data_IF_092715670896
#
_entry.id   IF_092715670896
#
_cell.length_a   1.000
_cell.length_b   1.000
_cell.length_c   1.000
_cell.angle_alpha   90.00
_cell.angle_beta   90.00
_cell.angle_gamma   90.00
#
_symmetry.space_group_name_H-M   'P 1'
#
loop_
_entity.id
_entity.type
_entity.pdbx_description
1 polymer ?
#
# COMPACT_ATOMS: atom_id res chain seq x y z
N UNK A 1 10.26 -22.54 -4.80
CA UNK A 1 9.54 -21.43 -4.23
C UNK A 1 11.15 -20.29 -3.87
N UNK A 2 11.33 -19.09 -4.50
CA UNK A 2 12.44 -18.79 -4.86
C UNK A 2 12.27 -17.60 -4.61
N UNK A 3 11.31 -16.84 -3.57
CA UNK A 3 11.14 -15.57 -3.62
C UNK A 3 12.89 -14.65 -3.63
N UNK A 4 13.54 -14.57 -4.52
CA UNK A 4 15.19 -13.76 -4.99
C UNK A 4 14.89 -12.78 -4.58
N UNK A 5 15.16 -11.73 -3.55
CA UNK A 5 15.71 -10.16 -3.87
C UNK A 5 16.40 -10.44 -5.32
N UNK A 6 15.87 -9.96 -6.32
CA UNK A 6 16.87 -9.59 -7.64
C UNK A 6 16.92 -7.84 -7.56
N UNK A 7 17.89 -7.24 -7.27
CA UNK A 7 18.24 -6.14 -7.70
C UNK A 7 18.28 -5.93 -8.98
N UNK A 8 17.55 -4.78 -9.10
CA UNK A 8 17.37 -4.16 -10.87
C UNK A 8 18.87 -4.20 -11.28
N UNK A 9 19.31 -4.77 -12.29
CA UNK A 9 20.68 -4.66 -12.49
C UNK A 9 20.90 -3.74 -14.11
N UNK A 10 19.89 -3.45 -14.52
CA UNK A 10 19.59 -2.47 -15.89
C UNK A 10 19.72 -0.99 -15.63
N UNK A 11 21.48 -0.33 -15.30
CA UNK A 11 21.13 1.00 -15.76
C UNK A 11 22.55 0.94 -16.55
N UNK A 12 22.45 1.19 -17.69
CA UNK A 12 22.93 1.12 -19.17
C UNK A 12 24.19 1.78 -18.74
N UNK A 13 24.35 2.45 -17.69
CA UNK A 13 25.63 3.41 -17.16
C UNK A 13 26.60 2.74 -16.08
N UNK A 14 26.41 1.79 -15.79
CA UNK A 14 27.37 0.82 -14.95
C UNK A 14 27.71 0.88 -13.55
N UNK A 15 26.67 1.81 -13.02
CA UNK A 15 26.25 2.24 -11.36
C UNK A 15 24.77 1.55 -11.07
N UNK A 16 25.22 0.13 -10.24
CA UNK A 16 24.43 -0.78 -9.96
C UNK A 16 24.23 -0.37 -8.39
N UNK A 17 23.59 0.59 -8.46
CA UNK A 17 22.49 1.02 -7.28
C UNK A 17 21.28 0.48 -6.84
N UNK A 18 21.55 -0.89 -6.66
CA UNK A 18 20.06 -1.80 -5.91
C UNK A 18 19.14 -0.52 -5.14
N UNK A 19 18.05 0.03 -5.66
CA UNK A 19 17.02 0.81 -4.76
C UNK A 19 16.48 -0.41 -3.52
N UNK A 20 17.43 0.13 -2.50
CA UNK A 20 16.81 -0.72 -1.02
C UNK A 20 15.71 -0.71 -0.12
N UNK A 21 14.53 -1.56 -0.44
CA UNK A 21 13.43 -1.95 -0.16
C UNK A 21 12.22 -1.94 -1.17
N UNK A 22 13.13 -1.82 -2.79
CA UNK A 22 12.39 -1.82 -4.01
C UNK A 22 12.29 -3.75 -4.27
N UNK A 23 10.85 -4.03 -4.89
CA UNK A 23 10.71 -5.39 -5.38
C UNK A 23 10.32 -5.07 -6.88
N UNK A 24 10.99 -5.59 -7.51
CA UNK A 24 10.34 -5.43 -9.21
C UNK A 24 10.29 -6.92 -10.06
N UNK A 25 9.54 -6.59 -10.95
CA UNK A 25 9.16 -7.75 -11.98
C UNK A 25 8.84 -9.13 -11.17
N UNK A 26 8.27 -9.29 -10.23
CA UNK A 26 7.34 -10.47 -9.53
C UNK A 26 6.28 -10.65 -9.92
N UNK A 27 6.21 -11.70 -10.42
CA UNK A 27 4.73 -12.51 -10.82
C UNK A 27 4.54 -13.56 -10.32
N UNK A 28 3.42 -13.99 -9.45
CA UNK A 28 2.99 -14.81 -8.50
C UNK A 28 1.29 -15.27 -9.56
N UNK A 29 1.89 -16.45 -9.70
CA UNK A 29 0.41 -17.33 -10.39
C UNK A 29 -0.05 -18.44 -9.89
N UNK A 30 -1.24 -18.61 -10.03
CA UNK A 30 -2.17 -19.42 -9.31
C UNK A 30 -2.68 -19.70 -7.87
N UNK A 31 -2.20 -18.62 -7.15
CA UNK A 31 -2.91 -18.52 -6.56
C UNK A 31 -4.17 -18.48 -6.27
N UNK A 32 -5.18 -19.42 -5.12
CA UNK A 32 -6.29 -19.33 -4.52
C UNK A 32 -6.56 -18.87 -3.73
N UNK A 33 -5.67 -19.21 -2.34
CA UNK A 33 -6.48 -19.17 -1.32
C UNK A 33 -5.14 -18.04 -0.18
N UNK A 34 -5.59 -16.76 0.39
CA UNK A 34 -4.61 -16.44 1.37
C UNK A 34 -5.39 -16.03 3.03
N UNK A 35 -5.46 -16.57 3.54
CA UNK A 35 -5.87 -15.99 4.68
C UNK A 35 -4.65 -15.45 6.05
N UNK A 36 -4.76 -14.50 6.96
CA UNK A 36 -4.29 -13.90 7.74
C UNK A 36 -4.97 -13.69 8.94
N UNK A 37 -4.59 -13.72 10.38
CA UNK A 37 -5.57 -13.03 11.39
C UNK A 37 -6.00 -11.67 11.22
N UNK A 38 -4.63 -10.73 11.54
CA UNK A 38 -3.96 -9.37 11.71
C UNK A 38 -4.78 -8.62 9.43
N UNK A 39 -3.59 -8.80 9.06
CA UNK A 39 -3.38 -8.61 7.83
C UNK A 39 -3.03 -10.08 6.92
N UNK A 40 -4.22 -9.69 5.27
CA UNK A 40 -4.35 -10.51 4.58
C UNK A 40 -3.84 -9.63 2.86
N UNK A 41 -3.10 -10.18 1.75
CA UNK A 41 -2.96 -9.33 1.05
C UNK A 41 -1.79 -10.60 -0.05
N UNK A 42 -2.86 -10.63 -1.63
CA UNK A 42 -2.10 -11.45 -2.29
C UNK A 42 -0.86 -11.43 -2.65
N UNK A 43 -0.20 -10.13 -2.98
CA UNK A 43 1.78 -9.96 -2.38
C UNK A 43 2.04 -9.80 -1.58
N UNK A 44 1.55 -9.03 -0.39
CA UNK A 44 1.88 -8.75 1.13
C UNK A 44 0.86 -8.67 2.32
N UNK A 45 0.28 -9.00 3.16
CA UNK A 45 -0.19 -9.25 4.36
C UNK A 45 -0.21 -7.51 4.72
N UNK A 46 1.03 -6.65 5.02
CA UNK A 46 1.51 -5.70 5.68
C UNK A 46 2.59 -4.99 4.67
N UNK A 47 2.83 -3.88 4.52
CA UNK A 47 3.50 -3.32 3.93
C UNK A 47 4.29 -2.06 4.71
N UNK A 48 5.25 -1.77 5.22
CA UNK A 48 5.30 -0.68 6.24
C UNK A 48 6.83 -0.51 6.03
N UNK A 49 7.21 1.32 6.02
CA UNK A 49 8.68 1.94 6.17
C UNK A 49 9.48 0.78 6.73
N UNK A 50 10.59 0.60 6.33
CA UNK A 50 11.84 0.10 7.15
C UNK A 50 12.24 0.68 8.25
N UNK A 51 12.77 0.45 8.94
CA UNK A 51 13.27 1.02 10.20
C UNK A 51 14.64 1.31 9.74
N UNK A 52 14.76 2.82 9.61
CA UNK A 52 16.49 3.88 8.97
C UNK A 52 16.97 3.52 10.45
N UNK A 53 16.64 4.24 11.33
CA UNK A 53 16.96 4.27 12.71
C UNK A 53 18.06 3.12 13.44
N UNK A 54 18.14 2.00 13.02
CA UNK A 54 18.85 0.91 13.60
C UNK A 54 20.48 1.05 12.93
N UNK A 55 20.90 2.17 11.72
CA UNK A 55 21.66 2.16 11.71
C UNK A 55 22.74 3.18 11.73
N UNK A 56 22.20 4.27 12.50
CA UNK A 56 22.62 5.41 12.26
C UNK A 56 22.16 6.38 14.15
N UNK A 57 23.10 7.18 14.75
CA UNK A 57 22.37 7.97 15.70
C UNK A 57 21.61 9.10 15.05
N UNK A 58 20.31 8.88 15.43
CA UNK A 58 19.15 10.27 15.90
C UNK A 58 19.56 11.32 15.69
N UNK A 59 20.65 11.82 16.27
CA UNK A 59 21.84 12.98 15.84
C UNK A 59 22.27 13.24 14.43
N UNK A 60 22.69 11.99 13.77
CA UNK A 60 22.58 12.20 12.33
C UNK A 60 21.54 13.05 11.38
N UNK A 61 20.79 12.35 11.29
CA UNK A 61 19.91 12.78 11.02
C UNK A 61 19.20 14.33 10.77
N UNK A 62 19.42 14.55 12.05
CA UNK A 62 18.90 16.42 12.60
C UNK A 62 19.78 16.80 11.57
N UNK A 63 21.69 16.04 11.41
CA UNK A 63 22.67 17.36 10.61
C UNK A 63 22.03 16.80 9.05
N UNK A 64 21.27 16.30 8.31
CA UNK A 64 20.91 16.42 7.12
C UNK A 64 19.64 17.66 6.33
N UNK A 65 20.47 18.31 5.11
CA UNK A 65 19.45 18.43 4.67
C UNK A 65 18.12 18.33 4.31
N UNK A 66 17.81 18.75 3.37
CA UNK A 66 16.40 18.25 3.35
C UNK A 66 15.74 17.28 2.15
N UNK A 67 17.00 17.50 1.21
CA UNK A 67 17.59 16.25 -0.17
C UNK A 67 18.03 15.22 0.18
N UNK A 68 18.80 15.40 1.35
CA UNK A 68 19.49 14.27 2.19
C UNK A 68 18.75 13.16 2.71
N UNK A 69 17.50 14.01 3.46
CA UNK A 69 16.20 13.26 4.01
C UNK A 69 15.45 12.67 3.27
N UNK A 70 14.82 13.51 2.30
CA UNK A 70 14.45 12.70 1.09
C UNK A 70 14.61 11.34 0.25
N UNK A 71 15.97 11.68 0.22
CA UNK A 71 17.53 10.42 0.36
C UNK A 71 16.79 9.72 0.77
N UNK A 72 16.80 9.29 2.22
CA UNK A 72 16.89 8.39 3.65
C UNK A 72 15.14 7.82 3.55
N UNK A 73 14.50 8.78 3.31
CA UNK A 73 12.78 8.32 2.64
C UNK A 73 12.53 7.49 1.56
N UNK A 74 13.26 7.90 0.35
CA UNK A 74 13.13 7.59 -0.70
C UNK A 74 13.64 5.71 -0.04
N UNK A 75 14.32 5.12 0.06
CA UNK A 75 15.42 4.31 0.50
C UNK A 75 14.36 3.32 1.92
N UNK A 76 14.06 3.95 2.62
CA UNK A 76 12.91 3.75 3.72
C UNK A 76 11.32 3.44 3.18
N UNK A 77 10.94 3.56 2.63
CA UNK A 77 9.97 3.46 1.79
C UNK A 77 9.35 1.98 0.79
N UNK A 78 8.45 0.85 1.08
CA UNK A 78 8.50 -0.29 0.71
C UNK A 78 8.09 0.06 -1.23
N UNK A 79 8.71 -0.22 -1.83
CA UNK A 79 8.65 0.05 -3.44
C UNK A 79 8.05 -1.39 -4.19
N UNK A 80 7.27 -1.28 -4.95
CA UNK A 80 6.55 -2.01 -5.81
C UNK A 80 6.39 -1.94 -7.23
N UNK A 81 7.38 -2.58 -8.20
CA UNK A 81 7.16 -2.28 -9.35
C UNK A 81 6.77 -3.22 -10.44
N UNK A 82 6.07 -3.19 -11.31
CA UNK A 82 6.08 -4.01 -12.98
C UNK A 82 5.98 -5.87 -12.00
N UNK A 83 4.94 -5.77 -11.22
CA UNK A 83 4.84 -7.09 -10.20
C UNK A 83 3.14 -7.14 -10.52
N UNK A 84 2.68 -8.59 -10.87
CA UNK A 84 1.27 -9.27 -10.80
C UNK A 84 0.94 -10.24 -10.57
N UNK A 85 -0.27 -10.27 -9.59
CA UNK A 85 -0.55 -11.67 -9.40
C UNK A 85 -1.81 -12.22 -10.28
N UNK A 86 -1.59 -13.28 -10.75
CA UNK A 86 -2.31 -13.92 -11.49
C UNK A 86 -3.20 -15.10 -10.70
N UNK A 87 -4.28 -14.57 -9.70
CA UNK A 87 -4.78 -15.45 -9.22
C UNK A 87 -5.84 -17.00 -9.97
N UNK A 88 -6.15 -18.03 -9.42
CA UNK A 88 -6.78 -19.29 -9.59
C UNK A 88 -8.61 -18.83 -8.65
N UNK A 89 -9.10 -18.10 -8.79
CA UNK A 89 -10.18 -17.70 -8.01
C UNK A 89 -9.85 -17.73 -6.47
N UNK A 90 -9.16 -16.26 -6.94
CA UNK A 90 -8.55 -15.92 -5.54
C UNK A 90 -9.03 -15.85 -4.54
N UNK A 91 -9.55 -15.77 -3.12
CA UNK A 91 -9.72 -15.88 -1.96
C UNK A 91 -8.96 -15.24 -1.08
N UNK A 92 -9.19 -14.31 -0.49
CA UNK A 92 -8.23 -13.16 0.33
C UNK A 92 -9.14 -13.20 1.47
N UNK A 93 -8.91 -13.47 3.18
CA UNK A 93 -9.37 -13.31 3.94
C UNK A 93 -8.48 -12.96 5.43
N UNK A 94 -8.84 -11.66 5.68
CA UNK A 94 -8.38 -11.53 7.70
C UNK A 94 -9.29 -11.44 8.15
N UNK A 95 -9.15 -12.38 9.44
CA UNK A 95 -10.33 -13.15 10.08
C UNK A 95 -10.13 -12.26 11.80
N UNK A 96 -9.50 -10.81 11.82
CA UNK A 96 -9.43 -10.14 12.91
C UNK A 96 -9.27 -10.98 14.20
N UNK A 97 -8.90 -10.50 15.51
CA UNK A 97 -8.87 -10.82 16.08
C UNK A 97 -10.13 -9.82 17.38
N UNK A 98 -10.61 -10.15 18.46
CA UNK A 98 -11.90 -9.48 19.37
C UNK A 98 -11.11 -8.83 19.96
N UNK A 99 -9.94 -8.71 20.54
CA UNK A 99 -8.93 -8.27 21.44
C UNK A 99 -8.59 -6.39 21.28
N UNK A 100 -8.30 -7.23 19.80
CA UNK A 100 -7.79 -5.70 19.04
C UNK A 100 -8.15 -5.13 17.79
N UNK A 101 -9.19 -3.84 18.07
CA UNK A 101 -10.27 -3.29 17.60
C UNK A 101 -9.22 -2.61 16.31
N UNK A 102 -7.65 -2.68 16.26
CA UNK A 102 -7.29 -2.20 14.63
C UNK A 102 -7.23 -3.34 14.33
N UNK A 103 -7.10 -4.23 13.72
CA UNK A 103 -6.75 -5.83 13.05
C UNK A 103 -7.76 -5.88 12.63
N UNK A 104 -7.22 -6.45 11.52
CA UNK A 104 -8.14 -7.08 10.58
C UNK A 104 -8.31 -6.67 9.16
N UNK A 105 -7.33 -6.43 8.49
CA UNK A 105 -7.36 -5.78 6.76
C UNK A 105 -6.92 -6.98 5.95
N UNK A 106 -8.06 -6.56 5.13
CA UNK A 106 -7.45 -7.67 3.49
C UNK A 106 -7.72 -6.61 2.36
N UNK A 107 -6.85 -7.11 1.76
CA UNK A 107 -6.65 -7.24 0.18
C UNK A 107 -6.08 -7.65 -0.63
N UNK A 108 -6.40 -7.80 -2.30
CA UNK A 108 -6.71 -8.60 -3.23
C UNK A 108 -5.05 -8.54 -3.33
N UNK A 109 -4.11 -7.12 -3.17
CA UNK A 109 -2.87 -7.06 -3.43
C UNK A 109 -2.11 -6.92 -2.18
N UNK A 110 -2.50 -6.22 -1.66
CA UNK A 110 -2.04 -5.43 -0.10
C UNK A 110 -2.53 -5.60 1.14
N UNK A 111 -2.89 -5.92 2.19
CA UNK A 111 -3.93 -5.92 3.49
C UNK A 111 -3.93 -4.60 4.38
N UNK A 112 -2.90 -4.42 4.36
CA UNK A 112 -2.70 -2.99 5.27
C UNK A 112 -1.39 -2.51 4.44
N UNK A 113 -0.97 -0.98 4.09
CA UNK A 113 0.00 -0.51 3.32
C UNK A 113 0.11 0.98 4.14
N UNK A 114 1.34 1.16 4.07
CA UNK A 114 1.78 2.50 4.64
C UNK A 114 2.91 3.08 4.25
N UNK A 115 2.77 4.24 3.76
CA UNK A 115 4.13 5.07 3.18
C UNK A 115 4.16 4.03 1.85
N UNK A 116 3.30 3.25 1.05
CA UNK A 116 3.89 2.48 -0.09
C UNK A 116 3.40 2.84 -1.40
N UNK A 117 4.62 2.58 -2.01
CA UNK A 117 4.76 3.08 -3.62
C UNK A 117 4.69 1.84 -4.83
N UNK A 118 3.78 1.65 -5.18
CA UNK A 118 3.08 1.01 -5.95
C UNK A 118 2.68 1.03 -7.55
N UNK A 119 3.74 0.58 -8.40
CA UNK A 119 3.60 1.00 -9.96
C UNK A 119 4.02 0.18 -10.79
N UNK A 120 2.52 -0.02 -12.14
CA UNK A 120 2.18 -0.96 -13.17
C UNK A 120 1.70 -2.23 -12.17
N UNK A 121 1.30 -2.62 -11.14
CA UNK A 121 1.17 -3.68 -10.91
C UNK A 121 -0.41 -4.35 -10.10
N UNK A 122 -0.55 -5.40 -10.70
CA UNK A 122 -2.10 -5.93 -11.15
C UNK A 122 -2.13 -7.17 -10.19
N UNK A 123 -3.50 -7.08 -10.07
CA UNK A 123 -4.17 -8.53 -9.15
C UNK A 123 -5.23 -8.75 -10.35
N UNK A 124 -5.10 -10.28 -10.85
CA UNK A 124 -6.46 -10.59 -11.36
C UNK A 124 -7.14 -11.67 -11.07
N UNK A 125 -8.38 -12.09 -11.60
CA UNK A 125 -8.75 -13.51 -11.16
C UNK A 125 -9.12 -13.68 -9.61
N UNK A 126 -9.58 -12.52 -8.68
CA UNK A 126 -10.26 -12.10 -7.74
C UNK A 126 -11.11 -12.72 -7.13
N UNK A 127 -11.54 -13.81 -7.09
CA UNK A 127 -13.22 -13.71 -6.55
C UNK A 127 -13.29 -12.97 -5.10
N UNK A 128 -12.86 -13.00 -4.30
CA UNK A 128 -13.60 -12.26 -3.07
C UNK A 128 -12.09 -11.78 -2.04
N UNK A 129 -12.72 -11.34 -1.54
CA UNK A 129 -11.95 -10.22 -0.52
C UNK A 129 -12.92 -9.73 0.90
N UNK A 130 -12.24 -10.62 1.96
CA UNK A 130 -12.80 -10.21 3.52
C UNK A 130 -11.98 -9.73 4.58
N UNK A 131 -12.68 -8.87 5.23
CA UNK A 131 -12.04 -8.80 6.35
C UNK A 131 -12.67 -7.92 7.50
N UNK A 132 -13.00 -8.05 8.63
CA UNK A 132 -14.16 -7.42 9.97
C UNK A 132 -13.79 -6.02 9.20
N UNK A 133 -12.70 -5.30 8.94
CA UNK A 133 -12.43 -3.73 9.13
C UNK A 133 -12.38 -3.21 8.14
N UNK A 134 -11.16 -3.11 7.09
CA UNK A 134 -11.16 -2.84 5.63
C UNK A 134 -11.17 -4.01 4.65
N UNK A 135 -12.05 -3.99 3.97
CA UNK A 135 -11.71 -4.88 2.85
C UNK A 135 -11.53 -4.15 1.78
N UNK A 136 -10.43 -4.22 1.12
CA UNK A 136 -10.23 -3.80 -0.62
C UNK A 136 -10.30 -4.31 -1.23
N UNK A 137 -10.62 -4.75 -3.02
CA UNK A 137 -10.10 -5.34 -3.84
C UNK A 137 -9.03 -5.30 -3.91
N UNK A 138 -8.30 -4.01 -3.91
CA UNK A 138 -6.74 -4.26 -4.36
C UNK A 138 -6.05 -4.15 -2.76
N UNK A 139 -6.46 -3.09 -2.34
CA UNK A 139 -5.69 -2.90 -1.13
C UNK A 139 -6.63 -2.24 0.23
N UNK A 140 -6.96 -3.27 1.29
CA UNK A 140 -7.55 -2.86 2.71
C UNK A 140 -7.54 -1.64 2.96
N UNK A 141 -5.91 -0.87 3.62
CA UNK A 141 -5.84 0.41 3.83
C UNK A 141 -5.01 0.87 3.56
N UNK A 142 -4.93 2.06 3.32
CA UNK A 142 -3.79 2.99 2.65
C UNK A 142 -3.56 4.10 3.26
N UNK A 143 -2.22 4.48 3.85
CA UNK A 143 -1.52 5.32 4.57
C UNK A 143 -0.01 5.95 4.42
N UNK A 144 -0.51 6.79 4.41
CA UNK A 144 1.29 7.99 4.05
C UNK A 144 1.91 7.22 5.48
N UNK A 145 2.77 7.86 5.36
CA UNK A 145 4.17 7.27 6.40
C UNK A 145 4.17 9.26 6.91
N UNK A 146 4.94 9.15 7.68
CA UNK A 146 5.50 10.41 8.63
C UNK A 146 6.86 10.52 8.35
N UNK A 147 7.63 12.04 8.04
CA UNK A 147 8.62 12.15 8.07
C UNK A 147 9.73 11.28 9.29
N UNK A 148 8.54 11.25 10.84
CA UNK A 148 9.21 10.76 11.70
C UNK A 148 9.50 9.58 11.78
N UNK A 149 8.49 8.64 11.26
CA UNK A 149 8.57 7.47 11.01
C UNK A 149 9.87 6.37 9.58
N UNK A 150 10.09 7.46 9.02
CA UNK A 150 11.85 6.69 8.39
C UNK A 150 12.62 6.83 9.50
N UNK A 151 12.61 7.01 10.82
CA UNK A 151 13.43 6.36 11.85
C UNK A 151 12.45 6.35 12.66
N UNK A 152 13.07 5.43 13.65
CA UNK A 152 12.02 5.57 15.21
C UNK A 152 12.58 6.97 16.08
N UNK A 153 11.93 8.03 15.32
CA UNK A 153 12.02 9.18 16.01
C UNK A 153 10.78 9.89 16.90
N UNK A 154 11.00 9.30 18.32
CA UNK A 154 10.12 10.58 18.90
C UNK A 154 10.19 12.00 18.38
N UNK A 155 9.26 13.02 18.83
CA UNK A 155 8.77 13.93 18.29
C UNK A 155 10.26 15.21 18.06
N UNK A 156 11.68 14.54 18.44
CA UNK A 156 12.55 15.37 18.55
C UNK A 156 13.05 15.38 16.97
N UNK A 157 12.90 14.47 16.19
CA UNK A 157 13.40 14.50 15.08
C UNK A 157 12.50 15.39 13.99
N UNK A 158 11.27 15.41 13.93
CA UNK A 158 10.28 16.20 13.61
C UNK A 158 11.00 17.58 13.75
N UNK A 159 10.90 17.80 14.66
CA UNK A 159 11.14 19.16 15.47
C UNK A 159 12.57 19.56 14.81
N UNK A 160 13.57 19.00 14.79
CA UNK A 160 14.91 19.32 14.19
C UNK A 160 15.08 19.47 13.23
N UNK A 161 14.00 18.58 12.09
CA UNK A 161 13.80 18.96 10.88
C UNK A 161 13.01 19.68 10.55
N UNK A 162 11.74 20.39 11.06
CA UNK A 162 11.10 20.92 10.58
C UNK A 162 11.54 22.33 11.07
N UNK A 163 12.26 22.43 11.90
CA UNK A 163 13.27 23.59 12.46
C UNK A 163 14.10 24.19 11.07
N UNK A 164 14.24 23.28 10.06
CA UNK A 164 15.41 22.93 9.46
C UNK A 164 14.95 23.65 7.71
N UNK A 165 13.40 23.51 7.56
CA UNK A 165 12.49 23.57 6.64
C UNK A 165 12.49 25.04 6.56
N UNK A 166 12.91 25.39 5.63
CA UNK A 166 13.32 27.11 5.44
C UNK A 166 12.26 27.25 4.52
N UNK A 167 11.65 26.54 3.37
CA UNK A 167 10.32 26.91 2.74
C UNK A 167 9.14 25.90 2.85
N UNK A 168 7.79 26.86 2.43
CA UNK A 168 6.46 25.88 2.65
C UNK A 168 7.09 24.66 0.95
N UNK A 169 7.64 25.14 -0.30
CA UNK A 169 8.09 24.17 -0.89
C UNK A 169 8.70 22.88 -0.45
N UNK A 170 9.86 23.52 0.54
CA UNK A 170 10.71 21.86 1.19
C UNK A 170 9.53 21.05 1.90
N UNK A 171 9.04 21.53 2.82
CA UNK A 171 7.74 20.95 3.25
C UNK A 171 6.94 20.18 2.82
N UNK A 172 6.36 20.76 1.37
CA UNK A 172 5.67 20.10 0.78
C UNK A 172 5.66 18.97 0.06
N UNK A 173 7.40 19.24 -0.33
CA UNK A 173 8.12 17.99 -0.82
C UNK A 173 8.42 17.05 0.23
N UNK A 174 8.46 17.29 1.41
CA UNK A 174 8.69 15.87 2.29
C UNK A 174 7.31 15.53 2.56
N UNK A 175 6.50 16.01 2.83
CA UNK A 175 4.99 15.52 2.92
C UNK A 175 4.33 14.91 1.57
N UNK A 176 4.95 15.24 0.25
CA UNK A 176 4.46 14.38 -0.61
C UNK A 176 4.94 12.96 -0.45
N UNK A 177 7.13 13.35 -0.28
CA UNK A 177 7.81 11.85 -0.22
C UNK A 177 7.03 10.98 0.30
N UNK A 178 6.27 11.21 1.75
CA UNK A 178 5.70 10.62 2.67
C UNK A 178 4.63 9.79 2.40
N UNK A 179 4.01 10.82 1.37
CA UNK A 179 2.50 9.94 0.73
C UNK A 179 2.54 8.80 0.50
N UNK A 180 1.86 7.70 0.49
CA UNK A 180 1.20 6.36 -0.28
C UNK A 180 0.92 6.85 -1.63
N UNK A 181 1.53 6.16 -2.87
CA UNK A 181 1.10 6.09 -4.07
C UNK A 181 1.08 4.67 -5.08
N UNK A 182 -0.28 5.11 -5.40
CA UNK A 182 -0.80 3.63 -6.31
C UNK A 182 -0.77 3.98 -7.99
N UNK A 183 -0.01 4.02 -8.74
CA UNK A 183 -0.38 4.48 -10.40
C UNK A 183 -0.17 3.21 -10.71
N UNK A 184 -1.30 3.47 -11.96
CA UNK A 184 -0.70 2.20 -12.78
C UNK A 184 -1.36 0.61 -12.46
N UNK A 185 -2.49 0.69 -11.46
CA UNK A 185 -2.65 -0.59 -10.76
C UNK A 185 -4.24 -0.73 -11.11
N UNK A 186 -4.84 -1.99 -11.24
CA UNK A 186 -5.80 -2.38 -11.14
C UNK A 186 -5.64 -3.68 -10.20
N UNK A 187 -7.30 -4.16 -9.86
CA UNK A 187 -7.56 -5.41 -9.49
C UNK A 187 -8.70 -5.85 -10.53
N UNK A 188 -8.99 -6.89 -11.18
CA UNK A 188 -9.62 -7.65 -11.85
C UNK A 188 -10.69 -9.18 -10.65
N UNK A 189 -11.53 -9.07 -10.98
CA UNK A 189 -12.60 -10.15 -10.33
C UNK A 189 -12.53 -10.74 -11.23
N UNK A 190 -12.96 -12.15 -11.31
CA UNK A 190 -13.62 -13.62 -12.40
C UNK A 190 -13.85 -13.14 -12.88
N UNK A 191 -14.43 -14.34 -13.96
CA UNK A 191 -15.95 -13.84 -14.56
C UNK A 191 -16.97 -13.88 -13.72
N UNK A 192 -17.10 -14.73 -12.87
CA UNK A 192 -18.08 -14.38 -11.93
C UNK A 192 -18.39 -13.13 -11.00
N UNK A 193 -17.50 -12.07 -11.31
CA UNK A 193 -17.15 -11.35 -10.60
C UNK A 193 -16.47 -11.28 -9.29
N UNK A 194 -15.78 -10.30 -8.43
CA UNK A 194 -15.18 -9.53 -7.87
C UNK A 194 -16.19 -9.54 -6.00
N UNK A 195 -16.40 -9.84 -5.42
CA UNK A 195 -17.12 -9.71 -3.47
C UNK A 195 -16.22 -9.05 -3.20
N UNK A 196 -16.33 -8.00 -2.52
CA UNK A 196 -15.60 -6.87 -1.71
C UNK A 196 -16.46 -6.86 0.01
N UNK A 197 -15.95 -8.14 0.90
CA UNK A 197 -17.05 -7.42 2.01
C UNK A 197 -16.20 -6.99 3.56
N UNK A 198 -16.40 -6.25 4.27
CA UNK A 198 -15.75 -6.04 5.34
C UNK A 198 -17.15 -6.14 6.67
N UNK A 199 -17.16 -6.74 7.06
CA UNK A 199 -18.47 -6.93 8.03
C UNK A 199 -17.55 -8.15 9.10
N UNK A 200 -17.81 -8.19 10.35
CA UNK A 200 -16.58 -8.80 11.01
C UNK A 200 -17.48 -9.82 12.51
N UNK A 201 -18.97 -9.02 12.19
CA UNK A 201 -19.76 -9.68 13.30
C UNK A 201 -19.35 -8.82 14.80
N UNK A 202 -17.99 -7.96 14.61
CA UNK A 202 -17.36 -7.81 15.88
C UNK A 202 -18.15 -5.95 16.51
N UNK A 203 -18.65 -6.26 17.65
CA UNK A 203 -19.69 -4.96 18.20
C UNK A 203 -18.90 -3.57 17.84
N UNK A 204 -17.59 -3.59 17.75
CA UNK A 204 -16.81 -2.16 17.29
C UNK A 204 -16.14 -2.48 16.00
N UNK A 205 -16.13 -3.25 14.98
CA UNK A 205 -15.98 -3.06 13.81
C UNK A 205 -16.36 -1.95 13.28
N UNK A 206 -15.25 -1.29 12.28
CA UNK A 206 -15.93 -0.01 11.58
C UNK A 206 -16.48 -0.33 10.09
N UNK A 207 -15.85 -1.73 9.56
CA UNK A 207 -16.26 -2.40 8.31
C UNK A 207 -16.73 -1.34 6.98
N UNK A 208 -15.08 -0.98 6.67
CA UNK A 208 -15.26 -0.30 5.59
C UNK A 208 -14.63 -1.14 4.33
N UNK A 209 -15.73 -0.86 2.80
CA UNK A 209 -15.52 -2.26 2.27
C UNK A 209 -15.34 -1.34 0.65
N UNK A 210 -14.38 -1.67 0.25
CA UNK A 210 -14.49 -0.48 -1.52
C UNK A 210 -13.85 -1.97 -2.24
N UNK A 211 -14.22 -1.15 -3.67
CA UNK A 211 -13.81 -2.26 -4.75
C UNK A 211 -12.37 -1.75 -5.24
N UNK A 212 -11.43 -1.15 -4.94
CA UNK A 212 -10.25 -1.22 -4.91
C UNK A 212 -9.59 -0.73 -3.14
N UNK A 213 -10.21 0.34 -2.41
CA UNK A 213 -9.53 0.42 -1.59
C UNK A 213 -10.77 0.22 -0.54
N UNK A 214 -10.19 0.07 0.78
CA UNK A 214 -11.20 -0.26 2.16
C UNK A 214 -11.21 1.17 2.68
N UNK A 215 -10.48 1.71 3.46
CA UNK A 215 -10.09 2.49 3.69
C UNK A 215 -8.83 3.26 2.97
N UNK A 216 -8.76 4.59 2.82
CA UNK A 216 -7.49 5.32 2.12
C UNK A 216 -7.97 6.73 3.31
N UNK A 217 -6.57 6.66 4.33
CA UNK A 217 -7.15 7.73 4.71
C UNK A 217 -5.91 8.86 4.54
N UNK A 218 -5.53 8.27 3.80
CA UNK A 218 -4.22 9.69 2.85
C UNK A 218 -3.56 8.61 1.36
N UNK A 219 -3.29 9.78 0.44
CA UNK A 219 -2.16 9.24 -0.44
C UNK A 219 -2.74 9.58 -1.93
N UNK A 220 -2.34 8.99 -2.88
CA UNK A 220 -2.69 9.03 -3.79
C UNK A 220 -2.82 7.94 -4.86
N UNK A 221 -4.08 7.36 -5.49
CA UNK A 221 -3.84 6.84 -6.37
C UNK A 221 -4.48 7.50 -7.90
N UNK A 222 -3.41 6.75 -8.95
CA UNK A 222 -3.71 7.27 -10.40
C UNK A 222 -3.49 6.74 -11.35
N UNK A 223 -4.49 5.91 -11.99
CA UNK A 223 -4.30 4.87 -12.89
C UNK A 223 -4.68 5.60 -14.38
N UNK A 224 -4.29 6.70 -14.39
CA UNK A 224 -4.81 7.90 -16.06
C UNK A 224 -3.80 6.95 -17.08
N UNK A 225 -2.70 6.23 -16.68
CA UNK A 225 -1.68 5.85 -17.36
C UNK A 225 -2.73 4.07 -18.59
N UNK A 226 -3.62 3.98 -17.88
CA UNK A 226 -4.51 2.22 -18.08
C UNK A 226 -5.51 2.95 -18.67
N UNK A 227 -5.32 3.73 -19.53
CA UNK A 227 -6.60 4.27 -20.53
C UNK A 227 -5.73 4.24 -21.64
N UNK A 228 -6.02 3.65 -22.93
CA UNK A 228 -5.58 3.08 -24.13
C UNK A 228 -6.29 4.76 -25.09
N UNK A 229 -7.63 4.81 -24.78
CA UNK A 229 -8.18 5.36 -25.98
C UNK A 229 -9.03 6.89 -25.31
N UNK A 230 -8.95 7.02 -23.84
CA UNK A 230 -10.00 7.99 -23.08
C UNK A 230 -9.69 8.90 -21.98
N UNK A 231 -8.24 8.80 -21.66
CA UNK A 231 -7.67 9.36 -20.08
C UNK A 231 -8.38 8.98 -19.18
N UNK A 232 -9.29 8.26 -19.28
CA UNK A 232 -9.18 7.07 -17.63
C UNK A 232 -8.74 5.81 -17.69
N UNK A 233 -7.89 5.33 -16.61
CA UNK A 233 -7.86 4.00 -16.01
C UNK A 233 -8.83 3.78 -15.45
N UNK A 234 -8.71 1.94 -15.46
CA UNK A 234 -9.98 1.23 -14.93
C UNK A 234 -8.95 0.67 -14.05
N UNK A 235 -9.58 0.91 -12.28
CA UNK A 235 -8.79 0.76 -11.26
C UNK A 235 -9.67 -0.74 -10.75
N UNK A 236 -10.85 -0.88 -11.03
CA UNK A 236 -11.33 -2.12 -10.35
C UNK A 236 -12.18 -2.28 -12.05
N UNK A 237 -12.14 -3.78 -12.37
CA UNK A 237 -13.31 -4.84 -12.95
C UNK A 237 -13.84 -6.00 -12.80
N UNK A 238 -15.06 -6.07 -13.38
CA UNK A 238 -15.64 -6.90 -12.99
C UNK A 238 -16.26 -7.50 -11.43
N UNK A 239 -16.44 -5.93 -11.18
CA UNK A 239 -17.23 -5.90 -9.69
C UNK A 239 -18.58 -6.58 -9.65
N UNK A 240 -18.83 -7.19 -8.55
CA UNK A 240 -19.81 -7.86 -8.22
C UNK A 240 -20.76 -7.20 -7.07
N UNK A 241 -19.88 -7.21 -5.90
CA UNK A 241 -20.75 -6.89 -4.92
C UNK A 241 -19.63 -6.25 -4.18
N UNK A 242 -19.93 -5.16 -3.30
CA UNK A 242 -18.95 -4.74 -2.08
C UNK A 242 -20.45 -4.32 -1.08
N UNK A 243 -20.13 -4.86 -0.04
CA UNK A 243 -20.61 -4.77 1.21
C UNK A 243 -19.78 -4.09 2.13
N UNK A 244 -20.06 -3.04 3.15
CA UNK A 244 -19.53 -2.49 4.42
C UNK A 244 -20.11 -2.29 5.62
N UNK A 245 -20.09 -2.92 6.94
CA UNK A 245 -20.69 -2.78 7.58
C UNK A 245 -21.03 -1.01 8.05
N UNK A 246 -20.60 -0.20 8.24
CA UNK A 246 -20.30 1.63 7.66
C UNK A 246 -20.69 2.10 6.55
N UNK A 247 -19.55 1.76 5.50
CA UNK A 247 -19.42 2.17 4.61
C UNK A 247 -18.95 1.11 3.50
N UNK A 248 -19.66 1.54 2.11
CA UNK A 248 -19.25 0.74 0.88
C UNK A 248 -19.25 1.27 0.23
N UNK A 249 -18.34 1.41 -1.28
CA UNK A 249 -17.95 1.88 -2.59
C UNK A 249 -17.42 1.33 -3.48
N UNK A 250 -18.02 1.85 -4.40
CA UNK A 250 -17.36 1.13 -5.99
C UNK A 250 -15.74 1.17 -6.16
N UNK A 251 -15.30 2.10 -6.06
CA UNK A 251 -13.78 2.22 -5.63
C UNK A 251 -13.17 2.36 -4.10
N UNK A 252 -13.70 3.35 -3.11
CA UNK A 252 -13.16 3.31 -2.14
C UNK A 252 -14.27 3.33 -0.91
N UNK A 253 -14.45 2.75 -0.12
CA UNK A 253 -15.43 2.49 1.47
C UNK A 253 -15.25 3.73 1.90
N UNK A 254 -14.13 4.33 2.60
CA UNK A 254 -14.07 5.59 3.36
C UNK A 254 -12.83 6.44 2.54
N UNK A 255 -12.98 7.68 2.16
CA UNK A 255 -11.56 8.17 1.43
C UNK A 255 -11.45 9.85 1.71
N UNK A 256 -10.76 9.73 2.70
CA UNK A 256 -10.15 10.77 3.09
C UNK A 256 -9.12 11.55 2.97
N UNK A 257 -9.25 12.79 2.58
CA UNK A 257 -8.07 13.42 1.98
C UNK A 257 -7.35 14.43 3.19
N UNK A 258 -6.18 14.09 2.43
CA UNK A 258 -4.74 13.97 3.25
C UNK A 258 -4.15 15.29 3.53
#
# INVERSE_FOLDING_TARGET
NNSGFKADTNSEDGTTEGEAGAIATTNITGLSYIKGTSYAGGFAGRLMPGDVAQTGSIKLLGLLNVTQLLSVMDVAYPRISDSSIEGNNLVVTASGKNDDVALGDAGGYIGNGKAVMVKNSDVTNVKEVTAPYHAGGYIGIMRSGSAAEAGDATGDLLNSVLGKILSLKELASVLQAASSKITNCKVAGTADGLTVTADSGFENAEGYAGGFVGEMQSGHVDNSANAVDSGKGTAVENLLKVEGLRYAGGFGGLVKAG
#
